data_IF_031172304461
#
_entry.id   IF_031172304461
#
_cell.length_a   1.000
_cell.length_b   1.000
_cell.length_c   1.000
_cell.angle_alpha   90.00
_cell.angle_beta   90.00
_cell.angle_gamma   90.00
#
_symmetry.space_group_name_H-M   'P 1'
#
loop_
_entity.id
_entity.type
_entity.pdbx_description
1 polymer ?
#
# COMPACT_ATOMS: atom_id res chain seq x y z
N UNK A 1 12.82 4.68 -3.92
CA UNK A 1 13.13 3.63 -2.88
C UNK A 1 14.50 2.76 -3.66
N UNK A 2 14.68 2.42 -3.19
CA UNK A 2 16.89 1.42 -3.15
C UNK A 2 16.35 0.02 -3.12
N UNK A 3 16.33 -1.25 -4.68
CA UNK A 3 16.02 -2.20 -4.78
C UNK A 3 16.53 -3.28 -3.81
N UNK A 4 15.87 -3.83 -3.23
CA UNK A 4 16.43 -4.80 -2.06
C UNK A 4 17.47 -5.52 -2.65
N UNK A 5 18.38 -6.07 -1.94
CA UNK A 5 19.38 -6.94 -2.34
C UNK A 5 19.19 -8.01 -1.93
N UNK A 6 19.17 -9.20 -3.11
CA UNK A 6 19.17 -10.40 -3.75
C UNK A 6 20.49 -11.36 -2.16
N UNK A 7 20.90 -10.83 -2.12
CA UNK A 7 22.37 -11.19 -1.24
C UNK A 7 21.84 -11.57 0.45
N UNK A 8 21.12 -10.52 0.73
CA UNK A 8 20.74 -10.05 1.91
C UNK A 8 19.63 -10.69 2.38
N UNK A 9 18.32 -10.92 0.85
CA UNK A 9 17.26 -11.12 1.45
C UNK A 9 16.70 -12.61 0.63
N UNK A 10 17.83 -13.09 -0.32
CA UNK A 10 17.37 -14.44 -1.16
C UNK A 10 16.82 -13.87 -2.23
N UNK A 11 17.20 -14.28 -3.57
CA UNK A 11 16.42 -14.06 -4.84
C UNK A 11 14.92 -14.39 -4.65
N UNK A 12 14.35 -15.13 -4.46
CA UNK A 12 12.96 -15.94 -4.74
C UNK A 12 12.24 -14.26 -3.65
N UNK A 13 12.54 -14.11 -2.34
CA UNK A 13 11.31 -12.91 -1.73
C UNK A 13 11.92 -11.82 -2.61
N UNK A 14 13.13 -11.25 -3.22
CA UNK A 14 13.02 -10.10 -3.20
C UNK A 14 12.03 -10.31 -5.38
N UNK A 15 12.34 -11.22 -5.52
CA UNK A 15 11.50 -11.13 -6.49
C UNK A 15 9.78 -11.33 -6.76
N UNK A 16 9.36 -11.92 -5.45
CA UNK A 16 7.77 -12.37 -5.15
C UNK A 16 7.59 -10.53 -4.56
N UNK A 17 8.31 -9.89 -3.51
CA UNK A 17 8.10 -8.87 -3.69
C UNK A 17 8.11 -7.53 -4.49
N UNK A 18 8.64 -7.83 -5.62
CA UNK A 18 9.17 -6.90 -6.92
C UNK A 18 7.61 -7.50 -7.95
N UNK A 19 7.41 -8.54 -8.18
CA UNK A 19 5.78 -8.79 -8.65
C UNK A 19 5.32 -8.42 -8.16
N UNK A 20 4.96 -8.49 -6.83
CA UNK A 20 3.67 -7.43 -5.97
C UNK A 20 3.95 -5.93 -6.06
N UNK A 21 4.63 -5.44 -5.78
CA UNK A 21 4.87 -4.14 -6.00
C UNK A 21 4.52 -3.71 -7.74
N UNK A 22 4.85 -4.58 -8.72
CA UNK A 22 4.60 -4.11 -10.03
C UNK A 22 3.06 -4.30 -10.63
N UNK A 23 2.07 -5.45 -9.45
CA UNK A 23 0.87 -5.72 -9.31
C UNK A 23 0.33 -4.63 -8.73
N UNK A 24 0.71 -3.99 -7.53
CA UNK A 24 0.35 -2.76 -7.25
C UNK A 24 0.27 -1.80 -7.35
N UNK A 25 1.51 -1.42 -8.81
CA UNK A 25 1.38 -0.11 -9.65
C UNK A 25 0.44 -0.70 -11.10
N UNK A 26 0.46 -0.85 -11.72
CA UNK A 26 -0.15 -1.37 -12.19
C UNK A 26 -1.59 -1.16 -12.13
N UNK A 27 -2.81 -0.73 -13.93
CA UNK A 27 -3.80 -0.27 -14.20
C UNK A 27 -3.98 0.95 -12.79
N UNK A 28 -3.04 1.49 -12.60
CA UNK A 28 -3.23 2.61 -11.84
C UNK A 28 -3.67 2.46 -10.16
N UNK A 29 -3.25 0.81 -10.36
CA UNK A 29 -4.12 0.89 -8.03
C UNK A 29 -2.75 1.81 -7.62
N UNK A 30 -3.73 2.42 -6.36
CA UNK A 30 -2.59 3.51 -5.41
C UNK A 30 -2.52 2.51 -4.37
N UNK A 31 -3.35 2.48 -3.69
CA UNK A 31 -3.72 1.49 -2.16
C UNK A 31 -4.97 1.00 -1.88
N UNK A 32 -5.32 0.24 -1.31
CA UNK A 32 -6.52 -0.54 -0.55
C UNK A 32 -7.21 0.42 -0.16
N UNK A 33 -9.04 0.48 -0.40
CA UNK A 33 -9.97 1.30 -0.07
C UNK A 33 -10.04 0.92 1.70
N UNK A 34 -9.63 -0.10 2.26
CA UNK A 34 -9.32 -0.91 3.59
C UNK A 34 -8.08 -0.93 3.90
N UNK A 35 -7.60 0.05 3.53
CA UNK A 35 -5.75 0.43 4.33
C UNK A 35 -5.81 0.16 5.32
N UNK A 36 -6.42 0.24 6.48
CA UNK A 36 -6.19 -0.42 8.18
C UNK A 36 -5.94 -1.89 7.98
N UNK A 37 -6.32 -2.77 7.04
CA UNK A 37 -6.57 -3.79 7.10
C UNK A 37 -4.77 -4.18 6.76
N UNK A 38 -3.80 -3.90 6.18
CA UNK A 38 -2.76 -3.62 5.92
C UNK A 38 -1.96 -3.57 7.35
N UNK A 39 -2.56 -2.82 7.88
CA UNK A 39 -1.83 -2.57 9.12
C UNK A 39 -2.09 -3.41 10.14
N UNK A 40 -3.39 -3.73 10.65
CA UNK A 40 -3.63 -5.56 10.81
C UNK A 40 -2.66 -6.68 10.81
N UNK A 41 -2.51 -6.89 9.33
CA UNK A 41 -1.84 -8.01 8.51
C UNK A 41 -0.20 -7.73 8.66
N UNK A 42 0.17 -6.36 9.21
CA UNK A 42 1.62 -6.23 9.36
C UNK A 42 1.48 -6.42 10.73
N UNK A 43 0.47 -6.12 11.42
CA UNK A 43 0.68 -5.67 13.20
C UNK A 43 1.48 -4.54 13.22
N UNK A 44 1.51 -3.42 12.84
CA UNK A 44 2.03 -2.40 12.78
C UNK A 44 2.21 -1.31 14.33
N UNK A 45 0.78 -1.64 14.75
CA UNK A 45 0.28 -0.78 16.36
C UNK A 45 1.01 -2.05 17.47
N UNK A 46 1.90 -2.89 16.84
CA UNK A 46 3.16 -3.59 18.03
C UNK A 46 3.92 -3.00 18.15
N UNK A 47 4.56 -2.09 17.17
CA UNK A 47 5.70 -1.48 17.13
C UNK A 47 5.65 -0.25 18.10
N UNK A 48 6.87 0.16 18.36
CA UNK A 48 7.01 1.30 19.07
C UNK A 48 6.11 2.64 18.59
N UNK A 49 5.44 3.49 19.18
CA UNK A 49 4.95 4.41 18.91
C UNK A 49 5.62 5.56 17.79
N UNK A 50 6.78 5.50 17.94
CA UNK A 50 7.85 6.61 17.04
C UNK A 50 7.59 5.90 15.51
N UNK A 51 7.46 4.45 15.38
CA UNK A 51 7.44 3.86 13.95
C UNK A 51 6.12 4.25 13.35
N UNK A 52 5.21 4.41 14.44
CA UNK A 52 3.93 4.48 13.62
C UNK A 52 3.90 5.66 12.70
N UNK A 53 4.06 6.75 12.41
CA UNK A 53 4.42 7.66 11.60
C UNK A 53 4.64 7.31 9.98
N UNK A 54 5.95 5.76 10.15
CA UNK A 54 6.06 5.23 8.98
C UNK A 54 4.92 4.01 8.43
N UNK A 55 4.82 3.03 9.70
CA UNK A 55 3.67 2.44 8.62
C UNK A 55 2.00 2.32 8.88
N UNK A 56 1.33 3.17 10.06
CA UNK A 56 0.20 3.39 10.24
C UNK A 56 -0.51 4.06 8.45
N UNK A 57 -1.52 3.63 8.24
CA UNK A 57 -2.38 4.20 7.30
C UNK A 57 -2.88 4.98 7.73
N UNK A 58 -2.80 6.28 6.87
CA UNK A 58 -3.29 7.96 7.24
C UNK A 58 -4.66 7.87 7.64
N UNK A 59 -5.35 6.83 7.61
CA UNK A 59 -7.27 6.91 7.83
C UNK A 59 -6.74 7.34 9.42
N UNK A 60 -5.70 7.24 10.19
CA UNK A 60 -5.92 7.05 11.80
C UNK A 60 -6.27 8.62 12.14
N UNK A 61 -6.17 9.48 10.91
CA UNK A 61 -6.67 10.79 12.03
C UNK A 61 -5.96 12.23 11.10
N UNK A 62 -5.57 11.90 9.97
CA UNK A 62 -4.66 12.95 9.11
C UNK A 62 -4.96 12.63 7.50
N UNK A 63 -6.53 11.84 7.60
CA UNK A 63 -6.45 11.20 5.56
C UNK A 63 -6.18 12.99 5.13
N UNK A 64 -6.53 13.78 5.31
CA UNK A 64 -6.79 14.62 4.27
C UNK A 64 -5.50 15.30 4.35
N UNK A 65 -4.72 15.42 5.15
CA UNK A 65 -3.28 16.24 5.17
C UNK A 65 -2.42 15.90 4.20
N UNK A 66 -2.55 14.87 3.24
CA UNK A 66 -1.66 14.37 2.39
C UNK A 66 -2.41 13.88 0.98
N UNK A 67 -1.53 14.27 0.51
CA UNK A 67 -1.69 13.87 -1.39
C UNK A 67 -2.21 12.40 -1.35
N UNK A 68 -2.23 12.13 -2.75
CA UNK A 68 -2.25 11.00 -3.45
C UNK A 68 -0.88 10.39 -3.52
N UNK A 69 0.37 10.57 -3.65
CA UNK A 69 1.37 10.47 -3.95
C UNK A 69 2.35 10.40 -2.45
N UNK A 70 1.83 10.47 -1.55
CA UNK A 70 2.67 10.76 -0.36
C UNK A 70 1.65 9.15 0.53
N UNK A 71 0.33 8.92 0.17
CA UNK A 71 -0.54 8.14 0.26
C UNK A 71 0.28 6.41 -0.57
N UNK A 72 0.40 6.80 -1.49
CA UNK A 72 0.93 5.77 -2.63
C UNK A 72 2.85 5.62 -2.07
N UNK A 73 3.17 6.30 -1.40
CA UNK A 73 4.99 6.13 -1.21
C UNK A 73 4.61 5.28 0.36
N UNK A 74 3.50 5.53 0.96
CA UNK A 74 3.23 4.86 2.44
C UNK A 74 3.30 3.64 2.69
N UNK A 75 2.13 3.33 1.23
CA UNK A 75 1.76 2.49 1.08
C UNK A 75 2.56 1.07 0.33
N UNK A 76 3.88 1.74 -0.24
CA UNK A 76 4.76 0.75 -0.92
C UNK A 76 5.63 0.86 0.55
N UNK A 77 5.89 1.45 1.55
CA UNK A 77 6.86 1.66 2.29
C UNK A 77 6.00 0.07 3.52
N UNK A 78 4.98 0.04 3.59
CA UNK A 78 4.17 -1.02 4.14
C UNK A 78 4.66 -2.38 3.33
N UNK A 79 4.23 -2.58 2.22
CA UNK A 79 4.98 -3.67 1.05
C UNK A 79 6.43 -4.08 1.57
N UNK A 80 7.20 -2.85 1.57
CA UNK A 80 8.71 -3.47 1.92
C UNK A 80 8.77 -3.93 3.05
N UNK A 81 8.49 -3.24 4.35
CA UNK A 81 8.18 -3.26 5.34
C UNK A 81 7.70 -5.18 5.68
N UNK A 82 6.70 -5.19 5.08
CA UNK A 82 5.96 -6.66 5.29
C UNK A 82 7.31 -7.79 4.50
N UNK A 83 7.96 -7.84 3.80
CA UNK A 83 8.22 -8.24 2.74
C UNK A 83 9.92 -9.19 3.78
N UNK A 84 10.15 -7.66 4.59
CA UNK A 84 12.03 -7.31 4.85
C UNK A 84 11.81 -7.35 6.09
N UNK A 85 11.19 -7.11 7.13
CA UNK A 85 11.46 -6.12 8.15
C UNK A 85 10.45 -6.48 8.80
N UNK A 86 9.07 -6.77 9.14
CA UNK A 86 8.42 -7.99 9.66
C UNK A 86 8.91 -8.82 10.86
N UNK A 87 9.99 -9.69 10.89
CA UNK A 87 10.44 -10.61 11.37
C UNK A 87 9.72 -11.78 11.20
N UNK A 88 8.61 -11.53 10.55
CA UNK A 88 7.28 -12.60 10.38
C UNK A 88 7.64 -13.38 9.18
N UNK A 89 7.60 -15.13 9.23
CA UNK A 89 7.94 -15.19 8.17
C UNK A 89 6.11 -15.20 7.33
N UNK A 90 5.47 -14.93 8.05
CA UNK A 90 3.98 -15.10 6.99
C UNK A 90 3.07 -13.94 6.88
N UNK A 91 3.95 -12.85 7.42
CA UNK A 91 3.02 -11.67 6.97
C UNK A 91 3.13 -10.95 5.58
N UNK A 92 4.49 -11.30 4.92
CA UNK A 92 4.17 -11.01 3.55
C UNK A 92 3.20 -11.66 2.33
N UNK A 93 3.71 -13.23 2.79
CA UNK A 93 2.36 -13.89 2.39
C UNK A 93 0.81 -13.74 2.71
N UNK A 94 0.46 -13.31 3.60
CA UNK A 94 -0.71 -12.71 3.73
C UNK A 94 -1.26 -11.54 3.11
N UNK A 95 -0.14 -10.73 3.15
CA UNK A 95 -0.31 -9.51 2.89
C UNK A 95 -0.70 -9.41 1.12
N UNK A 96 0.34 -10.64 0.17
CA UNK A 96 0.14 -10.77 -0.86
C UNK A 96 -1.22 -11.38 -1.09
N UNK A 97 -1.49 -12.22 -0.47
CA UNK A 97 -2.83 -12.88 -0.41
C UNK A 97 -4.04 -11.88 -0.63
N UNK A 98 -3.90 -11.20 0.68
CA UNK A 98 -4.92 -10.02 0.79
C UNK A 98 -4.97 -8.80 -0.37
N UNK A 99 -3.71 -8.45 -0.89
CA UNK A 99 -3.95 -7.55 -2.25
C UNK A 99 -4.30 -7.99 -3.52
N UNK A 100 -3.72 -9.67 -3.83
CA UNK A 100 -4.24 -10.33 -5.10
C UNK A 100 -5.66 -10.32 -4.95
N UNK A 101 -6.47 -10.54 -3.81
CA UNK A 101 -7.90 -11.23 -4.00
C UNK A 101 -8.65 -9.85 -3.84
N UNK A 102 -7.94 -8.72 -3.65
CA UNK A 102 -9.10 -7.41 -3.32
C UNK A 102 -9.76 -7.39 -5.30
N UNK A 103 -11.12 -6.84 -4.71
CA UNK A 103 -11.67 -6.87 -6.18
C UNK A 103 -11.22 -5.09 -6.66
N UNK A 104 -11.93 -4.99 -7.91
CA UNK A 104 -11.48 -3.94 -8.44
C UNK A 104 -11.68 -2.96 -7.62
N UNK A 105 -13.42 -2.44 -7.15
CA UNK A 105 -13.76 -1.46 -6.76
C UNK A 105 -13.38 -1.70 -4.98
N UNK A 106 -12.45 -2.40 -4.50
CA UNK A 106 -11.62 -2.09 -3.78
C UNK A 106 -10.67 -1.63 -3.28
N UNK A 107 -10.04 -1.07 -4.36
CA UNK A 107 -8.48 -0.54 -5.00
C UNK A 107 -9.14 0.86 -5.16
N UNK A 108 -8.46 2.19 -4.09
CA UNK A 108 -8.29 3.39 -4.77
C UNK A 108 -7.27 3.18 -6.22
N UNK A 109 -7.75 4.09 -6.93
CA UNK A 109 -6.80 4.62 -7.93
C UNK A 109 -6.50 5.92 -7.87
N UNK A 110 -5.30 5.62 -8.32
CA UNK A 110 -4.27 7.22 -9.27
C UNK A 110 -4.54 7.83 -10.11
N UNK A 111 -5.44 8.97 -10.53
CA UNK A 111 -5.70 9.84 -11.85
C UNK A 111 -4.91 10.71 -11.72
N UNK A 112 -3.51 10.27 -12.19
CA UNK A 112 -2.44 11.64 -12.84
C UNK A 112 -3.43 12.91 -13.06
N UNK A 113 -4.10 13.40 -13.68
CA UNK A 113 -4.72 14.06 -14.54
C UNK A 113 -5.86 14.45 -13.64
N UNK A 114 -6.61 14.20 -12.81
CA UNK A 114 -7.15 14.29 -12.08
C UNK A 114 -6.81 15.81 -11.41
N UNK A 115 -8.02 17.19 -11.61
CA UNK A 115 -7.82 18.30 -11.00
C UNK A 115 -8.51 18.00 -9.17
N UNK A 116 -8.87 17.00 -9.34
CA UNK A 116 -9.66 15.99 -7.77
C UNK A 116 -8.27 15.21 -7.03
N UNK A 117 -7.11 15.09 -7.10
CA UNK A 117 -5.82 14.93 -6.41
C UNK A 117 -5.52 15.89 -5.56
N UNK A 118 -5.60 16.95 -5.49
CA UNK A 118 -5.73 18.06 -4.53
C UNK A 118 -6.61 17.97 -3.66
N UNK A 119 -7.84 17.13 -4.07
CA UNK A 119 -8.82 16.48 -2.96
C UNK A 119 -9.24 15.64 -2.42
N UNK A 120 -9.00 15.53 -1.30
CA UNK A 120 -8.68 14.50 -0.04
C UNK A 120 -9.58 13.60 0.19
N UNK A 121 -10.61 13.22 -0.06
CA UNK A 121 -11.39 12.38 -0.08
C UNK A 121 -11.36 11.13 -0.45
N UNK A 122 -11.54 10.39 0.22
CA UNK A 122 -11.34 8.99 -1.02
C UNK A 122 -12.81 8.86 -2.19
N UNK A 123 -12.48 9.50 -3.01
CA UNK A 123 -13.48 8.59 -3.99
C UNK A 123 -13.91 7.78 -4.20
N UNK A 124 -15.17 7.27 -3.68
CA UNK A 124 -15.93 6.43 -4.88
C UNK A 124 -16.14 6.61 -5.98
N UNK A 125 -15.26 5.17 -7.00
CA UNK A 125 -15.67 5.73 -7.99
C UNK A 125 -17.42 5.89 -8.76
N UNK A 126 -17.67 6.69 -8.53
CA UNK A 126 -18.90 7.24 -9.37
C UNK A 126 -19.00 6.96 -10.73
N UNK A 127 -19.31 5.91 -11.39
CA UNK A 127 -19.09 5.08 -12.01
C UNK A 127 -18.67 5.74 -13.23
N UNK A 128 -17.73 6.10 -14.55
CA UNK A 128 -17.65 6.80 -15.26
C UNK A 128 -18.84 6.96 -16.14
N UNK A 129 -19.78 8.37 -16.13
CA UNK A 129 -20.73 8.63 -16.91
C UNK A 129 -19.89 8.68 -18.41
N UNK A 130 -20.60 7.71 -19.54
CA UNK A 130 -19.66 8.02 -20.72
C UNK A 130 -20.37 9.31 -21.30
N UNK A 131 -18.95 9.73 -21.53
CA UNK A 131 -19.42 10.58 -22.89
C UNK A 131 -18.78 10.46 -24.40
#
# INVERSE_FOLDING_TARGET
MNKPSEKFYGKQLVQQYEDLLNYCKADNRAFPINWYKVMEILETRKLPRHCWGYYDSLILGYWNDYNVSQKIERFHKQIRYGAFMTHSPTHFKKLKDFLMNLKKDEWSYKWLDDSRNEDTSPFFPLGRLSS
#
